data_IF_737069824480
#
_entry.id   IF_737069824480
#
_cell.length_a   1.000
_cell.length_b   1.000
_cell.length_c   1.000
_cell.angle_alpha   90.00
_cell.angle_beta   90.00
_cell.angle_gamma   90.00
#
_symmetry.space_group_name_H-M   'P 1'
#
loop_
_entity.id
_entity.type
_entity.pdbx_description
1 polymer ?
#
# COMPACT_ATOMS: atom_id res chain seq x y z
N UNK A 1 -16.19 4.65 -7.83
CA UNK A 1 -16.18 5.53 -6.71
C UNK A 1 -16.58 6.83 -7.36
N UNK A 2 -17.10 7.77 -6.75
CA UNK A 2 -17.62 9.18 -7.41
C UNK A 2 -15.94 9.49 -8.06
N UNK A 3 -16.24 10.42 -9.20
CA UNK A 3 -15.14 10.56 -9.93
C UNK A 3 -14.09 11.10 -9.52
N UNK A 4 -14.41 12.46 -8.55
CA UNK A 4 -13.22 13.04 -7.45
C UNK A 4 -12.65 11.98 -6.63
N UNK A 5 -12.92 10.78 -6.32
CA UNK A 5 -12.28 9.73 -5.91
C UNK A 5 -11.45 8.84 -6.43
N UNK A 6 -11.49 8.61 -7.89
CA UNK A 6 -11.46 7.86 -9.17
C UNK A 6 -9.82 7.59 -9.48
N UNK A 7 -9.09 8.77 -8.75
CA UNK A 7 -8.02 8.99 -9.01
C UNK A 7 -7.16 8.67 -7.10
N UNK A 8 -5.46 9.09 -7.85
CA UNK A 8 -5.26 9.26 -6.11
C UNK A 8 -5.51 10.48 -5.45
N UNK A 9 -5.79 10.40 -4.40
CA UNK A 9 -5.99 11.53 -3.54
C UNK A 9 -5.74 11.25 -1.79
N UNK A 10 -5.85 12.16 -0.88
CA UNK A 10 -5.95 12.18 0.47
C UNK A 10 -7.04 11.27 0.97
N UNK A 11 -8.23 11.16 0.30
CA UNK A 11 -9.67 10.49 1.27
C UNK A 11 -8.94 9.49 1.37
N UNK A 12 -8.73 8.50 0.25
CA UNK A 12 -8.15 6.81 0.58
C UNK A 12 -7.51 7.23 1.10
N UNK A 13 -6.06 7.56 1.59
CA UNK A 13 -5.23 7.49 2.50
C UNK A 13 -5.46 7.76 3.35
N UNK A 14 -6.11 8.39 4.01
CA UNK A 14 -7.08 9.19 5.23
C UNK A 14 -7.69 8.06 5.60
N UNK A 15 -8.77 7.21 5.26
CA UNK A 15 -9.66 6.00 5.11
C UNK A 15 -8.86 5.05 5.37
N UNK A 16 -7.80 4.46 4.86
CA UNK A 16 -7.01 3.22 4.79
C UNK A 16 -6.14 3.59 6.34
N UNK A 17 -6.00 4.90 6.63
CA UNK A 17 -5.25 5.30 8.14
C UNK A 17 -6.21 4.58 9.25
N UNK A 18 -7.48 5.01 8.96
CA UNK A 18 -8.42 4.85 9.82
C UNK A 18 -8.54 3.87 10.54
N UNK A 19 -9.22 2.44 9.45
CA UNK A 19 -9.45 1.56 9.22
C UNK A 19 -7.81 0.42 10.35
N UNK A 20 -7.01 0.99 9.74
CA UNK A 20 -5.45 0.38 10.11
C UNK A 20 -5.51 0.82 11.82
N UNK A 21 -5.51 2.13 12.24
CA UNK A 21 -6.00 2.27 13.22
C UNK A 21 -6.63 1.97 14.38
N UNK A 22 -8.21 1.98 13.56
CA UNK A 22 -9.10 1.29 14.21
C UNK A 22 -8.55 -0.91 14.99
N UNK A 23 -7.41 -1.46 13.54
CA UNK A 23 -7.31 -2.28 13.79
C UNK A 23 -6.02 -2.85 14.74
N UNK A 24 -5.57 -1.08 15.96
CA UNK A 24 -4.76 -1.63 16.77
C UNK A 24 -3.47 -1.21 16.10
N UNK A 25 -2.98 -1.16 15.00
CA UNK A 25 -1.71 -0.33 14.14
C UNK A 25 -1.68 0.92 14.60
N UNK A 26 0.08 1.09 15.17
CA UNK A 26 0.21 2.37 15.22
C UNK A 26 1.82 2.16 14.98
N UNK A 27 2.67 3.29 14.38
CA UNK A 27 3.90 3.05 14.37
C UNK A 27 5.22 4.22 15.29
N UNK A 28 5.79 3.99 15.62
CA UNK A 28 6.84 5.44 15.63
C UNK A 28 7.29 6.27 15.16
N UNK A 29 7.98 7.37 15.83
CA UNK A 29 8.47 8.32 14.78
C UNK A 29 9.95 7.67 13.80
N UNK A 30 9.77 6.56 14.15
CA UNK A 30 10.92 5.82 12.82
C UNK A 30 10.93 5.34 12.06
N UNK A 31 9.11 5.73 11.70
CA UNK A 31 8.39 4.63 10.59
C UNK A 31 9.21 5.49 8.92
N UNK A 32 9.55 4.66 8.04
CA UNK A 32 10.32 4.84 6.97
C UNK A 32 9.37 4.83 6.04
N UNK A 33 9.19 5.43 4.85
CA UNK A 33 8.73 5.29 3.44
C UNK A 33 9.28 3.47 2.93
N UNK A 34 8.20 2.84 1.98
CA UNK A 34 8.78 1.46 1.56
C UNK A 34 8.40 2.15 0.06
N UNK A 35 9.33 2.13 -1.05
CA UNK A 35 9.46 2.90 -2.51
C UNK A 35 8.37 1.43 -3.47
N UNK A 36 8.60 0.22 -2.57
CA UNK A 36 8.48 -0.99 -3.07
C UNK A 36 7.39 -2.04 -1.92
N UNK A 37 6.75 -1.46 -1.89
CA UNK A 37 5.98 -1.85 -0.60
C UNK A 37 4.44 -3.25 -1.56
N UNK A 38 4.92 -4.53 -1.62
CA UNK A 38 3.68 -5.33 -2.24
C UNK A 38 2.12 -5.19 -1.70
N UNK A 39 1.02 -5.07 -2.14
CA UNK A 39 0.12 -5.21 -2.02
C UNK A 39 -0.10 -6.92 -1.15
N UNK A 40 -0.14 -7.95 -1.99
CA UNK A 40 0.08 -9.09 -1.35
C UNK A 40 1.32 -9.74 -1.54
N UNK A 41 2.19 -10.48 -0.35
CA UNK A 41 3.17 -11.41 -0.14
C UNK A 41 2.94 -12.56 -0.75
N UNK A 42 1.71 -13.21 -0.82
CA UNK A 42 1.67 -15.03 -1.23
C UNK A 42 1.05 -14.91 -2.47
N UNK A 43 0.85 -13.98 -3.33
CA UNK A 43 0.46 -13.77 -4.90
C UNK A 43 2.07 -14.52 -5.36
N UNK A 44 2.49 -15.72 -6.69
CA UNK A 44 3.46 -15.20 -7.56
C UNK A 44 3.53 -14.30 -8.20
N UNK A 45 4.99 -14.02 -7.73
CA UNK A 45 5.48 -12.70 -9.06
C UNK A 45 5.33 -13.15 -9.96
N UNK A 46 4.40 -12.29 -10.81
CA UNK A 46 4.01 -12.51 -12.28
C UNK A 46 5.33 -12.33 -13.63
N UNK A 47 6.35 -12.23 -12.58
CA UNK A 47 7.75 -12.28 -13.66
C UNK A 47 8.72 -13.20 -13.61
N UNK A 48 8.87 -13.94 -14.28
CA UNK A 48 10.32 -15.35 -13.77
C UNK A 48 11.89 -14.25 -13.86
N UNK A 49 12.43 -14.95 -13.23
CA UNK A 49 13.60 -14.97 -12.55
C UNK A 49 14.72 -13.78 -13.66
N UNK A 50 15.20 -12.63 -12.74
CA UNK A 50 16.27 -11.85 -13.80
C UNK A 50 16.00 -10.91 -14.02
N UNK A 51 14.46 -10.52 -14.32
CA UNK A 51 14.01 -9.07 -14.61
C UNK A 51 12.86 -8.05 -13.09
N UNK A 52 13.39 -7.22 -12.76
CA UNK A 52 13.09 -6.15 -11.64
C UNK A 52 11.59 -7.22 -11.14
N UNK A 53 11.92 -7.83 -10.41
CA UNK A 53 10.94 -8.17 -9.85
C UNK A 53 9.58 -7.55 -8.48
N UNK A 54 8.13 -7.55 -8.31
CA UNK A 54 7.66 -7.01 -7.41
C UNK A 54 7.74 -5.79 -7.93
N UNK A 55 6.80 -5.49 -9.48
CA UNK A 55 5.65 -4.44 -9.14
C UNK A 55 4.65 -4.61 -8.99
N UNK A 56 3.28 -4.48 -8.12
CA UNK A 56 2.24 -4.48 -7.99
C UNK A 56 1.85 -3.44 -6.96
#
# INVERSE_FOLDING_TARGET
>A
PPLALCTDNAAMIAWAGLEQFRAGQRDDLTLSARPRWPLDRTSPAMLGSGKKGAKA
#
